data_IF_541518960097
#
_entry.id   IF_541518960097
#
_cell.length_a   1.000
_cell.length_b   1.000
_cell.length_c   1.000
_cell.angle_alpha   90.00
_cell.angle_beta   90.00
_cell.angle_gamma   90.00
#
_symmetry.space_group_name_H-M   'P 1'
#
loop_
_entity.id
_entity.type
_entity.pdbx_description
1 polymer ?
#
# COMPACT_ATOMS: atom_id res chain seq x y z
N UNK A 1 -17.61 -25.78 7.24
CA UNK A 1 -17.62 -24.49 7.16
C UNK A 1 -17.12 -24.70 5.97
N UNK A 2 -17.02 -23.44 5.07
CA UNK A 2 -17.24 -23.35 3.78
C UNK A 2 -15.65 -23.33 3.21
N UNK A 3 -14.90 -23.70 2.24
CA UNK A 3 -13.62 -23.53 1.49
C UNK A 3 -13.45 -23.25 0.33
N UNK A 4 -12.76 -21.83 0.07
CA UNK A 4 -12.92 -21.11 -0.97
C UNK A 4 -11.47 -21.77 -1.58
N UNK A 5 -11.44 -21.41 -3.06
CA UNK A 5 -10.27 -21.85 -3.89
C UNK A 5 -9.64 -20.78 -3.45
N UNK A 6 -10.00 -19.58 -3.39
CA UNK A 6 -8.84 -18.85 -3.02
C UNK A 6 -9.31 -17.72 -2.16
N UNK A 7 -8.87 -17.42 -1.42
CA UNK A 7 -8.46 -16.39 -0.40
C UNK A 7 -8.07 -14.96 -0.59
N UNK A 8 -8.13 -13.82 -0.81
CA UNK A 8 -7.12 -12.74 -0.55
C UNK A 8 -7.48 -11.82 0.78
N UNK A 9 -6.10 -11.26 1.36
CA UNK A 9 -5.94 -10.40 2.23
C UNK A 9 -5.50 -9.02 1.82
N UNK A 10 -6.59 -7.96 1.80
CA UNK A 10 -6.53 -6.52 1.81
C UNK A 10 -7.60 -6.57 0.49
N UNK A 11 -8.42 -5.81 0.37
CA UNK A 11 -9.23 -4.95 -0.46
C UNK A 11 -9.01 -3.75 -1.18
N UNK A 12 -7.32 -3.44 -1.66
CA UNK A 12 -6.90 -2.38 -1.92
C UNK A 12 -7.10 -2.74 -3.05
N UNK A 13 -6.25 -1.95 -4.32
CA UNK A 13 -6.11 -1.88 -5.51
C UNK A 13 -5.64 -3.47 -6.16
N UNK A 14 -4.80 -3.92 -5.13
CA UNK A 14 -3.93 -5.22 -5.94
C UNK A 14 -5.45 -6.20 -5.91
N UNK A 15 -5.53 -6.24 -4.24
CA UNK A 15 -6.65 -7.20 -4.24
C UNK A 15 -8.11 -7.18 -4.85
N UNK A 16 -8.11 -6.37 -5.03
CA UNK A 16 -9.50 -5.45 -5.63
C UNK A 16 -9.38 -6.47 -7.58
N UNK A 17 -8.18 -6.18 -7.87
CA UNK A 17 -7.66 -6.33 -9.20
C UNK A 17 -7.83 -7.96 -9.21
N UNK A 18 -6.87 -8.48 -8.38
CA UNK A 18 -7.17 -9.74 -8.47
C UNK A 18 -8.29 -10.57 -8.02
N UNK A 19 -8.72 -9.79 -7.16
CA UNK A 19 -10.61 -10.26 -7.07
C UNK A 19 -11.42 -10.62 -8.26
N UNK A 20 -11.35 -9.76 -9.62
CA UNK A 20 -12.26 -9.15 -10.39
C UNK A 20 -11.73 -10.24 -11.22
N UNK A 21 -10.31 -10.58 -11.65
CA UNK A 21 -10.06 -11.93 -12.20
C UNK A 21 -9.75 -13.12 -12.09
N UNK A 22 -9.73 -13.53 -10.69
CA UNK A 22 -10.20 -14.60 -10.01
C UNK A 22 -12.16 -14.89 -10.54
N UNK A 23 -12.79 -14.33 -9.79
CA UNK A 23 -14.32 -14.07 -10.41
C UNK A 23 -14.66 -14.37 -11.76
N UNK A 24 -13.58 -13.81 -12.87
CA UNK A 24 -14.15 -14.05 -14.20
C UNK A 24 -13.55 -15.35 -14.44
N UNK A 25 -13.06 -15.72 -13.97
CA UNK A 25 -12.01 -17.56 -13.99
C UNK A 25 -13.18 -18.49 -13.27
N UNK A 26 -13.96 -17.73 -12.85
CA UNK A 26 -15.73 -18.73 -11.95
C UNK A 26 -14.83 -19.28 -10.77
N UNK A 27 -13.56 -19.01 -10.06
CA UNK A 27 -13.56 -19.60 -8.84
C UNK A 27 -14.21 -18.92 -8.01
N UNK A 28 -14.19 -19.70 -6.88
CA UNK A 28 -14.99 -19.16 -4.92
C UNK A 28 -13.92 -18.54 -4.65
N UNK A 29 -14.20 -16.95 -4.68
CA UNK A 29 -13.04 -16.51 -3.84
C UNK A 29 -13.84 -15.32 -2.57
N UNK A 30 -12.69 -15.46 -1.91
CA UNK A 30 -13.20 -14.39 -0.42
C UNK A 30 -12.26 -13.18 -0.38
N UNK A 31 -12.30 -12.83 -0.04
CA UNK A 31 -11.91 -10.79 0.23
C UNK A 31 -12.02 -10.39 1.71
N UNK A 32 -10.25 -10.40 2.45
CA UNK A 32 -11.14 -10.28 3.54
C UNK A 32 -10.27 -9.18 3.46
N UNK A 33 -11.15 -7.94 4.14
CA UNK A 33 -10.91 -6.32 4.24
C UNK A 33 -10.96 -5.44 5.33
N UNK A 34 -9.76 -4.93 5.83
CA UNK A 34 -10.02 -4.35 7.32
C UNK A 34 -10.44 -2.49 6.72
N UNK A 35 -10.42 -2.09 5.74
CA UNK A 35 -10.81 -1.11 5.13
C UNK A 35 -10.00 0.37 5.45
N UNK A 36 -8.37 0.16 5.59
CA UNK A 36 -7.80 0.65 6.12
C UNK A 36 -6.61 1.00 5.25
N UNK A 37 -6.50 0.66 4.37
CA UNK A 37 -5.24 0.36 3.66
C UNK A 37 -5.55 2.08 2.69
N UNK A 38 -3.87 2.29 2.58
CA UNK A 38 -3.54 3.83 2.00
C UNK A 38 -4.09 4.66 0.47
N UNK A 39 -5.04 3.64 0.10
CA UNK A 39 -5.82 3.97 -1.03
C UNK A 39 -7.27 4.28 -0.81
N UNK A 40 -7.32 4.10 0.48
CA UNK A 40 -9.04 5.11 1.41
C UNK A 40 -8.74 6.01 1.55
N UNK A 41 -7.17 6.51 1.74
CA UNK A 41 -6.87 8.21 2.07
C UNK A 41 -6.74 8.65 1.08
N UNK A 42 -5.84 8.35 -0.25
CA UNK A 42 -5.75 9.08 -1.42
C UNK A 42 -7.07 9.73 -1.93
N UNK A 43 -7.45 10.90 -2.30
CA UNK A 43 -8.64 11.22 -2.63
C UNK A 43 -8.29 11.83 -3.75
N UNK A 44 -6.98 11.90 -4.69
CA UNK A 44 -6.69 11.62 -5.98
C UNK A 44 -5.25 11.25 -6.35
N UNK A 45 -5.40 9.94 -7.31
CA UNK A 45 -4.84 9.60 -8.80
C UNK A 45 -4.74 10.72 -9.52
N UNK A 46 -3.81 11.24 -9.85
CA UNK A 46 -3.48 11.91 -11.05
C UNK A 46 -2.39 11.20 -12.24
N UNK A 47 -1.50 10.45 -11.78
CA UNK A 47 -0.91 9.82 -12.68
C UNK A 47 -1.64 8.17 -13.24
N UNK A 48 -2.70 8.14 -13.16
CA UNK A 48 -3.42 6.51 -13.33
C UNK A 48 -3.92 6.92 -14.83
N UNK A 49 -3.73 5.92 -15.77
CA UNK A 49 -4.42 6.11 -17.02
C UNK A 49 -6.21 5.60 -17.07
N UNK A 50 -6.32 6.58 -17.63
CA UNK A 50 -7.68 6.83 -18.33
C UNK A 50 -8.46 7.76 -17.34
N UNK A 51 -8.22 8.53 -16.30
CA UNK A 51 -8.49 9.62 -15.43
C UNK A 51 -7.67 10.76 -15.56
N UNK A 52 -7.92 11.35 -16.64
CA UNK A 52 -7.16 12.38 -16.94
C UNK A 52 -7.40 13.98 -15.76
N UNK A 53 -8.44 14.02 -15.16
CA UNK A 53 -8.64 14.67 -14.26
C UNK A 53 -8.42 14.02 -13.06
N UNK A 54 -8.34 13.05 -12.84
CA UNK A 54 -7.77 12.64 -11.24
C UNK A 54 -9.12 11.40 -11.06
N UNK A 55 -8.34 10.37 -10.20
CA UNK A 55 -9.84 9.53 -9.60
C UNK A 55 -9.62 9.52 -8.34
N UNK A 56 -10.22 9.57 -6.87
CA UNK A 56 -9.96 9.10 -5.62
C UNK A 56 -10.21 7.59 -5.70
N UNK A 57 -8.95 7.30 -4.58
CA UNK A 57 -9.16 5.30 -4.30
C UNK A 57 -10.53 5.32 -3.72
N UNK A 58 -11.14 5.92 -2.98
CA UNK A 58 -12.57 5.53 -2.62
C UNK A 58 -13.72 5.00 -4.00
N UNK A 59 -13.49 6.19 -4.82
CA UNK A 59 -14.07 5.90 -6.12
C UNK A 59 -13.24 4.32 -6.74
N UNK A 60 -12.24 4.47 -7.01
CA UNK A 60 -11.68 3.02 -7.59
C UNK A 60 -12.20 1.65 -6.29
N UNK A 61 -11.43 1.75 -5.60
CA UNK A 61 -12.16 0.57 -4.28
C UNK A 61 -13.69 0.02 -4.64
N UNK A 62 -14.79 0.77 -4.40
CA UNK A 62 -15.71 1.07 -4.78
C UNK A 62 -16.72 0.34 -6.00
N UNK A 63 -15.84 1.00 -7.15
CA UNK A 63 -15.74 0.50 -8.06
C UNK A 63 -15.53 -0.87 -8.96
N UNK A 64 -14.57 -1.23 -8.05
CA UNK A 64 -13.47 -2.63 -8.19
C UNK A 64 -14.65 -3.39 -7.34
N UNK A 65 -14.82 -2.92 -6.43
CA UNK A 65 -15.40 -3.93 -5.14
C UNK A 65 -16.79 -4.38 -5.99
N UNK A 66 -17.16 -3.37 -6.45
CA UNK A 66 -18.78 -3.70 -7.27
C UNK A 66 -18.62 -4.91 -8.61
N UNK A 67 -17.26 -4.21 -9.03
CA UNK A 67 -17.28 -5.40 -10.33
C UNK A 67 -17.05 -6.42 -9.91
N UNK A 68 -16.37 -6.61 -8.74
CA UNK A 68 -15.79 -7.83 -8.39
C UNK A 68 -16.84 -8.87 -7.86
N UNK A 69 -18.09 -8.06 -6.87
CA UNK A 69 -19.16 -8.62 -6.52
C UNK A 69 -20.02 -9.35 -7.80
N UNK A 70 -20.44 -8.73 -9.04
CA UNK A 70 -20.80 -9.26 -10.17
C UNK A 70 -20.33 -10.61 -10.79
N UNK A 71 -18.92 -10.90 -10.27
CA UNK A 71 -18.53 -12.55 -10.60
C UNK A 71 -18.49 -13.31 -9.38
N UNK A 72 -19.43 -12.89 -8.07
CA UNK A 72 -19.48 -14.08 -7.44
C UNK A 72 -18.78 -13.49 -6.02
N UNK A 73 -18.05 -12.98 -6.02
CA UNK A 73 -16.58 -12.70 -4.73
C UNK A 73 -17.31 -12.30 -3.58
N UNK A 74 -16.74 -12.84 -2.42
CA UNK A 74 -17.76 -12.76 -0.86
C UNK A 74 -16.71 -11.88 -0.37
N UNK A 75 -17.06 -10.83 -0.16
CA UNK A 75 -16.73 -9.75 0.63
C UNK A 75 -16.66 -10.00 2.76
N UNK A 76 -15.47 -9.84 3.02
CA UNK A 76 -16.03 -9.91 4.63
C UNK A 76 -15.16 -8.79 5.29
N UNK A 77 -15.68 -8.20 5.77
CA UNK A 77 -15.23 -6.59 6.63
C UNK A 77 -14.23 -7.46 7.94
N UNK A 78 -13.28 -6.67 8.07
CA UNK A 78 -12.32 -7.64 9.73
C UNK A 78 -10.88 -7.36 9.08
N UNK A 79 -10.21 -7.97 10.33
CA UNK A 79 -8.89 -7.69 10.60
C UNK A 79 -8.50 -8.97 10.17
N UNK A 80 -7.88 -10.01 9.46
CA UNK A 80 -7.34 -11.07 9.70
C UNK A 80 -5.64 -11.02 10.63
N UNK A 81 -5.42 -11.62 11.14
CA UNK A 81 -4.76 -11.39 12.66
C UNK A 81 -3.72 -12.69 12.30
N UNK A 82 -4.09 -14.01 12.13
CA UNK A 82 -3.13 -15.04 11.89
C UNK A 82 -3.38 -15.99 10.36
N UNK A 83 -2.67 -16.73 10.26
CA UNK A 83 -2.84 -17.71 9.08
C UNK A 83 -2.01 -18.67 9.37
N UNK A 84 -2.26 -19.74 9.01
CA UNK A 84 -1.69 -21.19 9.60
C UNK A 84 -2.11 -22.46 7.98
N UNK A 85 -1.61 -23.03 8.21
CA UNK A 85 -1.79 -24.30 6.97
C UNK A 85 -2.14 -25.33 7.60
N UNK A 86 -3.25 -25.94 7.36
CA UNK A 86 -3.56 -27.12 7.85
C UNK A 86 -2.63 -28.32 7.00
N UNK A 87 -2.77 -29.37 7.44
CA UNK A 87 -2.67 -30.25 6.50
C UNK A 87 -3.78 -30.73 5.37
N UNK A 88 -3.85 -31.54 4.44
CA UNK A 88 -4.62 -32.08 4.11
C UNK A 88 -5.41 -33.17 4.71
N UNK A 89 -6.22 -33.13 5.13
CA UNK A 89 -7.14 -34.27 5.79
C UNK A 89 -6.61 -35.94 4.89
N UNK A 90 -6.25 -37.05 5.41
CA UNK A 90 -5.86 -37.70 4.39
C UNK A 90 -6.97 -38.94 3.91
N UNK A 91 -7.88 -37.77 2.78
CA UNK A 91 -8.76 -38.59 1.63
C UNK A 91 -7.70 -39.17 0.27
N UNK A 92 -7.90 -40.61 -0.11
CA UNK A 92 -7.64 -41.16 -1.05
C UNK A 92 -7.97 -40.46 -2.22
N UNK A 93 -7.28 -39.47 -3.18
CA UNK A 93 -7.97 -39.35 -4.69
C UNK A 93 -6.84 -38.05 -4.96
N UNK A 94 -6.12 -37.90 -5.52
CA UNK A 94 -5.45 -37.07 -6.64
C UNK A 94 -6.17 -35.25 -6.41
N UNK A 95 -6.62 -34.75 -6.00
CA UNK A 95 -7.23 -33.44 -6.13
C UNK A 95 -6.30 -32.33 -5.15
N UNK A 96 -6.59 -31.15 -5.90
CA UNK A 96 -5.76 -30.04 -5.52
C UNK A 96 -5.52 -29.85 -3.65
N UNK A 97 -6.97 -30.67 -2.84
CA UNK A 97 -6.39 -30.61 -1.72
C UNK A 97 -5.51 -31.76 -1.03
N UNK A 98 -4.19 -31.97 -1.64
CA UNK A 98 -3.06 -32.87 -1.11
C UNK A 98 -2.16 -31.94 -0.43
N UNK A 99 -2.10 -30.68 -1.13
CA UNK A 99 -1.61 -29.33 -0.70
C UNK A 99 -1.92 -28.57 0.83
N UNK A 100 -2.54 -29.10 1.50
CA UNK A 100 -3.18 -28.56 2.55
C UNK A 100 -4.39 -27.33 2.36
N UNK A 101 -4.76 -26.77 3.16
CA UNK A 101 -5.60 -25.78 3.66
C UNK A 101 -4.72 -24.54 4.47
N UNK A 102 -4.95 -22.96 3.51
CA UNK A 102 -4.69 -22.10 4.54
C UNK A 102 -5.96 -22.09 5.35
N UNK A 103 -5.76 -21.15 6.83
CA UNK A 103 -6.54 -20.96 7.29
C UNK A 103 -6.49 -19.51 8.19
N UNK A 104 -7.12 -18.49 7.71
CA UNK A 104 -6.79 -17.13 7.81
C UNK A 104 -8.02 -16.95 9.16
N UNK A 105 -7.59 -16.59 10.25
CA UNK A 105 -7.99 -16.04 11.34
C UNK A 105 -8.10 -14.58 11.51
N UNK A 106 -9.65 -14.28 11.94
CA UNK A 106 -9.84 -12.73 11.68
C UNK A 106 -9.83 -12.48 13.35
N UNK A 107 -10.00 -11.11 13.67
CA UNK A 107 -10.07 -10.78 14.62
C UNK A 107 -12.10 -10.83 14.96
N UNK A 108 -12.24 -11.15 16.43
CA UNK A 108 -13.08 -11.72 16.80
C UNK A 108 -13.23 -13.22 16.53
N UNK A 109 -12.14 -13.97 16.06
CA UNK A 109 -12.25 -15.82 16.51
C UNK A 109 -12.67 -16.25 15.25
N UNK A 110 -13.43 -15.34 14.17
CA UNK A 110 -13.76 -16.17 12.86
C UNK A 110 -12.48 -16.11 12.13
N UNK A 111 -12.89 -17.16 11.21
CA UNK A 111 -11.78 -18.27 10.18
C UNK A 111 -12.50 -18.58 8.82
N UNK A 112 -11.51 -17.76 7.83
CA UNK A 112 -11.51 -18.14 6.33
C UNK A 112 -10.51 -19.32 6.44
N UNK A 113 -11.61 -20.35 5.44
CA UNK A 113 -10.52 -21.34 4.73
C UNK A 113 -10.29 -21.27 3.04
N UNK A 114 -8.78 -21.50 2.37
CA UNK A 114 -9.01 -21.41 1.67
C UNK A 114 -7.86 -22.35 0.73
N UNK A 115 -7.56 -23.13 -0.24
CA UNK A 115 -6.85 -23.69 -1.26
C UNK A 115 -5.31 -22.64 -1.35
N UNK A 116 -5.79 -21.68 -2.24
CA UNK A 116 -4.47 -20.56 -2.39
C UNK A 116 -5.20 -19.32 -1.86
N UNK A 117 -3.87 -18.75 -1.20
CA UNK A 117 -3.58 -17.32 -0.60
C UNK A 117 -2.55 -16.15 -1.49
N UNK A 118 -3.61 -14.90 -1.12
CA UNK A 118 -3.10 -13.96 -1.93
C UNK A 118 -2.79 -12.81 -0.79
N UNK A 119 -1.91 -12.49 -0.64
CA UNK A 119 -1.68 -11.54 0.51
C UNK A 119 -1.09 -10.14 -0.39
N UNK A 120 -2.67 -8.98 -0.09
CA UNK A 120 -2.20 -7.97 -0.72
C UNK A 120 -2.73 -6.47 0.39
N UNK A 121 -2.15 -6.83 1.93
CA UNK A 121 -2.16 -6.54 2.72
C UNK A 121 -1.64 -4.41 2.63
N UNK A 122 -0.66 -4.39 1.55
CA UNK A 122 0.10 -2.99 1.51
C UNK A 122 0.44 -2.68 2.61
N UNK A 123 0.81 -1.24 2.18
CA UNK A 123 2.38 -0.58 3.24
C UNK A 123 1.08 0.11 4.15
N UNK A 124 1.16 0.53 5.59
CA UNK A 124 0.69 1.84 6.17
C UNK A 124 1.81 2.85 6.49
N UNK A 125 1.12 4.18 5.48
CA UNK A 125 1.89 5.59 5.78
C UNK A 125 1.90 6.15 7.89
N UNK A 126 3.16 5.78 7.98
CA UNK A 126 3.12 6.67 9.28
C UNK A 126 2.69 8.28 9.11
N UNK A 127 1.59 8.69 9.12
CA UNK A 127 1.36 10.04 8.93
C UNK A 127 1.08 10.63 10.89
N UNK A 128 0.99 12.23 10.90
CA UNK A 128 0.66 12.66 12.09
C UNK A 128 -0.81 12.56 12.05
N UNK A 129 -1.68 13.02 12.65
CA UNK A 129 -2.79 13.00 13.61
C UNK A 129 -3.37 14.42 13.47
N UNK A 130 -3.25 14.86 13.01
CA UNK A 130 -3.56 16.13 12.47
C UNK A 130 -5.13 16.59 11.85
N UNK A 131 -5.82 17.33 12.54
CA UNK A 131 -7.45 16.63 12.05
C UNK A 131 -7.62 17.39 10.45
N UNK A 132 -6.94 18.41 10.30
CA UNK A 132 -7.06 18.61 8.75
C UNK A 132 -6.30 17.86 8.09
N UNK A 133 -5.74 17.36 8.44
CA UNK A 133 -4.31 16.06 7.04
C UNK A 133 -5.72 15.62 6.32
N UNK A 134 -6.53 14.98 7.14
CA UNK A 134 -7.63 13.89 6.06
C UNK A 134 -8.07 14.52 5.06
N UNK A 135 -8.41 15.85 4.88
CA UNK A 135 -9.05 16.72 3.67
C UNK A 135 -7.90 16.91 3.07
N UNK A 136 -7.21 16.97 3.42
CA UNK A 136 -5.50 17.87 2.48
C UNK A 136 -5.27 16.37 1.69
N UNK A 137 -5.20 15.07 2.21
CA UNK A 137 -4.29 14.16 1.46
C UNK A 137 -4.74 13.96 0.02
N UNK A 138 -3.89 13.78 -0.91
CA UNK A 138 -3.85 13.90 -2.60
C UNK A 138 -4.63 14.50 -3.00
N UNK A 139 -5.08 15.96 -2.72
CA UNK A 139 -5.00 17.65 -3.07
C UNK A 139 -4.44 18.40 -2.78
N UNK A 140 -3.55 18.73 -1.75
CA UNK A 140 -2.34 19.00 -1.44
C UNK A 140 -1.82 19.02 -0.64
N UNK A 141 -1.70 17.90 0.28
CA UNK A 141 -0.41 17.35 0.88
C UNK A 141 -0.67 15.97 0.09
N UNK A 142 1.23 15.66 -0.17
CA UNK A 142 0.98 14.17 -0.55
C UNK A 142 1.80 13.70 0.15
N UNK A 143 2.28 12.04 -0.24
CA UNK A 143 3.23 11.29 0.73
C UNK A 143 4.35 10.68 -0.86
N UNK A 144 3.89 10.73 -2.04
CA UNK A 144 4.93 10.22 -2.78
C UNK A 144 5.37 10.84 -3.75
N UNK A 145 6.58 11.45 -4.15
CA UNK A 145 7.14 12.55 -5.15
C UNK A 145 7.11 11.68 -6.36
N UNK A 146 7.02 10.79 -6.69
CA UNK A 146 6.76 10.01 -8.21
C UNK A 146 5.49 10.27 -8.07
N UNK A 147 4.39 10.18 -7.95
CA UNK A 147 2.57 10.37 -7.75
C UNK A 147 2.61 11.28 -8.19
N UNK A 148 3.03 12.52 -7.18
CA UNK A 148 2.72 14.16 -7.33
C UNK A 148 3.47 15.16 -7.05
N UNK A 149 4.82 14.74 -7.47
CA UNK A 149 5.37 15.54 -7.95
C UNK A 149 5.26 17.17 -9.04
N UNK A 150 4.75 16.33 -9.45
CA UNK A 150 4.28 17.19 -10.68
C UNK A 150 3.20 18.44 -9.91
N UNK A 151 2.28 18.47 -9.04
CA UNK A 151 1.33 19.15 -8.11
C UNK A 151 1.94 19.97 -7.29
N UNK A 152 3.34 20.24 -7.63
CA UNK A 152 4.29 21.25 -6.59
C UNK A 152 4.81 22.38 -7.59
N UNK A 153 4.49 22.17 -9.15
CA UNK A 153 5.13 23.12 -10.32
C UNK A 153 4.54 24.64 -10.01
N UNK A 154 5.42 25.48 -9.67
CA UNK A 154 5.11 27.13 -9.46
C UNK A 154 4.52 26.97 -8.15
N UNK A 155 4.42 26.21 -7.17
CA UNK A 155 4.17 26.67 -5.87
C UNK A 155 5.13 26.12 -4.91
N UNK A 156 4.93 27.09 -3.66
CA UNK A 156 5.69 26.80 -2.48
C UNK A 156 5.11 25.55 -2.18
N UNK A 157 6.21 24.52 -1.21
CA UNK A 157 6.25 23.31 -0.90
C UNK A 157 6.60 23.14 0.04
N UNK A 158 6.03 22.81 1.40
CA UNK A 158 6.66 22.13 2.62
C UNK A 158 7.07 20.85 2.50
N UNK A 159 7.88 20.70 3.28
CA UNK A 159 8.11 18.90 3.27
C UNK A 159 8.10 18.93 5.16
N UNK A 160 7.04 18.14 5.79
CA UNK A 160 6.88 17.86 6.92
C UNK A 160 7.37 16.82 6.86
N UNK A 161 8.47 16.81 7.80
CA UNK A 161 9.20 15.21 8.13
C UNK A 161 10.24 15.18 9.52
N UNK A 162 10.70 14.04 9.45
CA UNK A 162 11.61 14.10 10.25
C UNK A 162 12.95 13.27 10.14
N UNK A 163 13.78 13.79 10.80
CA UNK A 163 15.63 13.58 10.37
C UNK A 163 15.80 13.41 8.51
N UNK A 164 16.35 12.25 8.36
CA UNK A 164 17.22 12.22 6.95
C UNK A 164 15.68 12.00 6.01
N UNK A 165 14.52 10.68 6.41
CA UNK A 165 13.21 10.53 5.54
C UNK A 165 12.83 12.09 5.05
N UNK A 166 12.85 13.14 5.67
CA UNK A 166 12.22 14.34 5.21
C UNK A 166 13.12 14.93 4.30
N UNK A 167 14.50 15.08 4.76
CA UNK A 167 15.50 15.56 4.03
C UNK A 167 15.54 15.01 2.95
N UNK A 168 15.68 13.46 2.61
CA UNK A 168 15.59 13.02 1.29
C UNK A 168 14.42 12.89 0.97
N UNK A 169 13.06 13.52 1.32
CA UNK A 169 12.12 13.23 0.40
C UNK A 169 12.07 15.00 -0.29
N UNK A 170 12.64 16.23 0.66
CA UNK A 170 12.92 17.44 0.23
C UNK A 170 13.97 17.44 -1.15
N UNK A 171 14.66 16.73 -0.78
CA UNK A 171 15.61 16.92 -1.95
C UNK A 171 15.21 16.17 -3.07
N UNK A 172 14.49 15.04 -3.12
CA UNK A 172 14.05 14.12 -4.45
C UNK A 172 12.89 15.45 -5.09
N UNK A 173 12.26 16.33 -4.26
CA UNK A 173 10.95 17.26 -5.21
C UNK A 173 11.73 18.02 -5.78
N UNK A 174 13.52 18.36 -5.98
CA UNK A 174 13.66 19.63 -6.51
C UNK A 174 13.91 19.65 -8.36
N UNK A 175 13.32 18.08 -9.31
CA UNK A 175 12.78 18.10 -10.25
C UNK A 175 11.68 19.22 -10.36
N UNK A 176 10.82 19.25 -10.00
CA UNK A 176 10.02 20.14 -9.92
C UNK A 176 9.31 21.09 -9.73
N UNK A 177 9.98 21.47 -8.51
CA UNK A 177 10.13 23.29 -7.94
C UNK A 177 11.79 23.57 -7.06
N UNK A 178 12.08 24.50 -6.74
CA UNK A 178 12.96 25.05 -5.88
C UNK A 178 12.51 25.66 -4.67
N UNK A 179 10.93 25.95 -4.65
CA UNK A 179 10.42 26.53 -3.87
C UNK A 179 10.19 25.80 -2.38
N UNK A 180 11.13 25.11 -2.32
CA UNK A 180 10.66 23.95 -0.86
C UNK A 180 11.43 24.30 0.23
N UNK A 181 10.67 24.55 1.60
CA UNK A 181 11.21 24.23 3.14
C UNK A 181 10.92 23.28 3.58
N UNK A 182 12.17 22.91 3.93
CA UNK A 182 11.87 21.35 4.96
C UNK A 182 11.88 21.86 6.76
N UNK A 183 10.58 21.15 7.17
CA UNK A 183 10.33 21.49 8.28
C UNK A 183 10.35 19.65 9.36
N UNK A 184 11.60 20.06 10.21
CA UNK A 184 11.95 18.75 11.15
C UNK A 184 11.20 18.57 12.58
N UNK A 185 9.92 18.36 12.34
CA UNK A 185 8.77 18.41 13.23
C UNK A 185 9.71 17.29 13.91
N UNK A 186 9.83 16.30 13.59
CA UNK A 186 10.35 15.72 15.70
C UNK A 186 11.43 15.73 15.82
N UNK A 187 12.39 16.81 15.66
CA UNK A 187 13.29 17.54 15.68
C UNK A 187 14.78 16.42 15.76
N UNK A 188 14.71 15.12 15.21
CA UNK A 188 15.29 14.37 14.35
C UNK A 188 16.68 14.75 14.03
N UNK A 189 17.81 14.42 14.77
CA UNK A 189 19.03 14.92 13.84
C UNK A 189 19.37 13.92 12.87
N UNK A 190 20.12 15.25 11.59
CA UNK A 190 20.00 14.78 10.46
C UNK A 190 21.42 14.23 10.48
N UNK A 191 21.93 12.77 9.21
CA UNK A 191 23.05 12.89 8.63
C UNK A 191 23.94 14.10 8.17
N UNK A 192 25.13 14.31 8.36
CA UNK A 192 26.24 15.54 7.98
C UNK A 192 25.80 15.79 6.36
N UNK A 193 26.09 14.13 5.64
CA UNK A 193 25.60 14.39 4.40
C UNK A 193 24.60 15.05 3.71
N UNK A 194 23.59 14.83 4.54
CA UNK A 194 22.24 15.00 4.19
C UNK A 194 21.89 16.57 4.38
N UNK A 195 22.46 16.99 5.32
CA UNK A 195 22.26 18.55 5.92
C UNK A 195 23.41 19.46 4.74
N UNK A 196 24.62 18.79 3.99
CA UNK A 196 25.73 19.49 3.37
C UNK A 196 24.03 19.55 2.06
N UNK A 197 23.68 18.55 1.53
CA UNK A 197 22.94 18.35 0.38
C UNK A 197 21.92 19.52 0.31
N UNK A 198 21.42 19.66 1.64
CA UNK A 198 20.13 20.10 1.52
C UNK A 198 20.95 21.61 1.41
N UNK A 199 21.26 22.46 2.13
CA UNK A 199 22.06 23.36 1.57
C UNK A 199 23.10 23.63 0.08
N UNK A 200 23.33 22.99 -0.07
CA UNK A 200 23.43 23.29 -1.86
C UNK A 200 22.54 23.40 -2.88
N UNK A 201 21.29 22.39 -2.44
CA UNK A 201 20.32 22.59 -3.16
C UNK A 201 19.46 23.51 -2.53
N UNK A 202 19.91 24.39 -1.79
CA UNK A 202 19.52 25.83 -1.42
C UNK A 202 17.76 25.43 -0.36
N UNK A 203 17.69 24.58 -0.03
CA UNK A 203 16.53 24.10 0.44
C UNK A 203 17.03 24.58 1.96
N UNK A 204 16.01 25.71 2.49
CA UNK A 204 15.66 25.68 4.36
C UNK A 204 15.34 24.95 5.01
N UNK A 205 16.13 24.61 6.26
CA UNK A 205 15.60 23.30 7.35
C UNK A 205 15.24 24.85 8.56
N UNK A 206 14.00 24.17 8.69
CA UNK A 206 13.15 24.46 9.92
C UNK A 206 13.48 23.49 11.29
N UNK A 207 13.89 23.44 12.15
CA UNK A 207 13.59 22.90 13.45
C UNK A 207 13.13 23.35 14.44
N UNK A 208 11.19 23.69 14.23
CA UNK A 208 10.46 23.64 15.02
C UNK A 208 9.51 22.64 14.73
N UNK A 209 8.74 22.25 15.64
CA UNK A 209 7.23 21.29 15.53
C UNK A 209 6.38 21.95 14.71
N UNK A 210 5.86 21.48 13.86
CA UNK A 210 4.20 21.55 13.90
C UNK A 210 3.32 21.51 14.58
N UNK A 211 2.40 23.02 14.93
CA UNK A 211 2.07 22.89 15.81
C UNK A 211 0.06 22.96 14.94
N UNK A 212 -0.08 23.16 13.73
CA UNK A 212 -1.45 22.91 13.37
C UNK A 212 -0.91 23.12 11.88
N UNK A 213 -1.86 22.78 10.98
CA UNK A 213 -1.77 22.50 9.68
C UNK A 213 -3.13 23.95 9.19
N UNK A 214 -3.01 24.47 8.88
CA UNK A 214 -3.69 25.80 8.20
C UNK A 214 -4.42 25.44 6.63
N UNK A 215 -5.30 25.09 6.49
CA UNK A 215 -6.65 24.35 5.78
C UNK A 215 -7.70 25.33 5.46
N UNK A 216 -7.93 25.17 4.57
CA UNK A 216 -9.44 25.77 4.00
C UNK A 216 -9.60 24.72 2.88
N UNK A 217 -11.19 24.33 3.29
CA UNK A 217 -12.00 22.93 2.31
C UNK A 217 -10.98 22.38 1.88
N UNK A 218 -9.91 21.71 2.54
CA UNK A 218 -9.06 20.41 2.07
C UNK A 218 -7.85 21.02 1.40
N UNK A 219 -7.91 22.76 0.89
CA UNK A 219 -6.53 22.82 0.76
C UNK A 219 -5.47 23.49 2.01
N UNK A 220 -4.41 22.91 1.62
CA UNK A 220 -3.64 24.04 2.42
C UNK A 220 -3.29 25.12 2.55
N UNK A 221 -2.95 25.79 3.29
CA UNK A 221 -2.66 27.63 3.46
C UNK A 221 -1.29 27.55 4.09
N UNK A 222 -0.94 26.49 4.50
CA UNK A 222 0.55 26.39 5.14
C UNK A 222 0.42 25.59 6.50
N UNK A 223 1.25 26.21 7.60
CA UNK A 223 1.39 25.39 9.02
C UNK A 223 1.83 26.64 9.83
N UNK A 224 1.02 26.30 10.87
CA UNK A 224 1.53 27.33 12.58
C UNK A 224 2.13 26.03 13.25
N UNK A 225 3.49 26.83 13.47
CA UNK A 225 4.66 26.23 14.18
C UNK A 225 4.03 26.25 15.77
N UNK A 226 4.98 25.22 16.55
CA UNK A 226 5.25 25.18 17.85
C UNK A 226 5.28 26.95 18.63
N UNK A 227 6.17 27.77 18.12
CA UNK A 227 6.37 29.00 18.70
C UNK A 227 5.38 30.06 17.75
N UNK A 228 4.37 29.71 17.31
CA UNK A 228 3.64 30.69 16.84
C UNK A 228 3.69 31.20 15.19
N UNK A 229 5.15 30.97 14.57
CA UNK A 229 5.13 31.06 13.64
C UNK A 229 4.91 30.57 12.43
N UNK A 230 3.64 31.09 11.51
CA UNK A 230 3.20 30.53 10.36
C UNK A 230 4.22 30.67 9.28
N UNK A 231 3.78 29.50 8.47
CA UNK A 231 4.64 28.94 7.69
C UNK A 231 3.75 29.10 6.04
N UNK A 232 3.46 29.55 5.15
CA UNK A 232 2.50 29.83 3.81
C UNK A 232 3.01 28.87 3.07
N UNK A 233 2.49 28.26 2.40
CA UNK A 233 2.58 27.23 1.45
C UNK A 233 1.08 26.96 1.12
N UNK A 234 1.06 26.12 -0.52
CA UNK A 234 0.23 25.80 -1.00
C UNK A 234 0.15 24.27 -1.30
N UNK A 235 1.30 23.60 -1.13
CA UNK A 235 1.69 22.26 -1.13
C UNK A 235 2.41 21.42 0.02
N UNK A 236 1.82 20.70 0.19
CA UNK A 236 3.13 20.14 1.57
C UNK A 236 3.17 18.56 0.90
N UNK A 237 4.79 18.13 1.19
CA UNK A 237 4.66 16.52 1.71
C UNK A 237 4.74 16.12 3.03
N UNK A 238 4.43 14.35 3.06
CA UNK A 238 4.83 13.89 4.45
C UNK A 238 6.13 13.17 4.57
N UNK A 239 7.39 13.44 4.83
CA UNK A 239 8.39 12.53 5.18
C UNK A 239 8.59 12.28 6.55
N UNK A 240 8.07 11.50 6.89
CA UNK A 240 7.83 11.27 8.44
C UNK A 240 8.94 9.45 9.08
N UNK A 241 8.95 9.08 7.26
CA UNK A 241 9.27 7.44 7.40
C UNK A 241 9.14 6.11 8.58
N UNK A 242 9.87 5.66 8.70
CA UNK A 242 9.10 4.29 9.29
C UNK A 242 7.49 3.98 9.36
N UNK A 243 7.10 3.63 8.01
CA UNK A 243 6.31 2.91 7.17
C UNK A 243 6.10 1.91 7.92
N UNK A 244 4.97 0.92 7.94
CA UNK A 244 4.61 -0.66 8.12
C UNK A 244 4.38 -1.13 6.73
N UNK A 245 5.62 -1.66 6.17
CA UNK A 245 4.82 -3.09 5.33
C UNK A 245 3.71 -4.08 6.31
N UNK A 246 2.88 -4.20 5.79
CA UNK A 246 2.31 -5.42 6.45
C UNK A 246 2.42 -6.60 5.97
N UNK A 247 3.66 -7.06 6.45
CA UNK A 247 4.10 -8.97 5.77
C UNK A 247 3.78 -9.50 6.45
N UNK A 248 3.46 -9.09 8.06
CA UNK A 248 3.42 -10.19 9.25
C UNK A 248 2.79 -11.37 9.18
N UNK A 249 1.40 -11.57 7.70
CA UNK A 249 0.93 -12.84 7.81
C UNK A 249 1.55 -13.56 6.72
N UNK A 250 2.46 -12.82 5.90
CA UNK A 250 3.58 -14.10 5.21
C UNK A 250 4.66 -14.16 6.25
N UNK A 251 5.08 -13.60 6.24
CA UNK A 251 6.24 -13.97 7.89
C UNK A 251 5.72 -15.20 8.78
N UNK A 252 4.34 -15.35 9.27
CA UNK A 252 3.99 -16.20 10.01
C UNK A 252 3.72 -17.83 9.17
N UNK A 253 3.72 -17.35 7.98
CA UNK A 253 4.02 -18.98 6.60
C UNK A 253 5.46 -18.84 6.48
N UNK A 254 6.79 -18.46 7.20
CA UNK A 254 7.97 -18.79 6.63
C UNK A 254 8.28 -17.65 4.70
N UNK A 255 7.56 -16.97 4.65
CA UNK A 255 7.69 -16.10 3.16
C UNK A 255 9.16 -15.79 3.46
N UNK A 256 10.21 -15.55 2.27
CA UNK A 256 11.12 -14.56 2.83
C UNK A 256 10.96 -12.98 2.59
N UNK A 257 11.62 -12.43 3.11
CA UNK A 257 11.68 -11.14 3.20
C UNK A 257 12.48 -10.45 2.90
N UNK A 258 12.39 -8.76 2.74
CA UNK A 258 13.81 -7.86 1.97
C UNK A 258 14.07 -7.27 3.61
N UNK A 259 14.95 -6.85 3.36
CA UNK A 259 15.75 -5.84 4.44
C UNK A 259 14.62 -4.43 4.90
N UNK A 260 13.68 -3.93 3.75
CA UNK A 260 13.23 -3.33 3.96
C UNK A 260 11.56 -4.07 4.57
N UNK A 261 11.32 -5.41 4.96
CA UNK A 261 10.25 -6.02 5.60
C UNK A 261 9.45 -6.12 4.35
N UNK A 262 9.67 -6.16 2.75
CA UNK A 262 8.20 -6.19 2.31
C UNK A 262 8.50 -7.31 1.40
N UNK A 263 7.50 -8.31 0.89
CA UNK A 263 7.48 -9.58 0.52
C UNK A 263 8.22 -10.06 -0.69
N UNK A 264 9.58 -10.70 -0.88
CA UNK A 264 10.25 -11.43 -2.16
C UNK A 264 9.06 -12.27 -2.73
N UNK A 265 9.15 -11.57 -4.52
CA UNK A 265 8.34 -12.32 -5.52
C UNK A 265 9.11 -13.15 -6.16
N UNK A 266 8.31 -14.17 -6.93
CA UNK A 266 9.05 -14.30 -8.24
C UNK A 266 7.97 -13.03 -9.28
N UNK A 267 9.00 -12.25 -9.91
CA UNK A 267 8.33 -10.91 -10.54
C UNK A 267 7.15 -11.01 -11.61
N UNK A 268 7.58 -12.79 -11.95
CA UNK A 268 6.23 -12.85 -13.14
C UNK A 268 4.90 -13.78 -12.71
N UNK A 269 5.22 -14.10 -11.67
CA UNK A 269 4.28 -15.31 -11.16
C UNK A 269 3.53 -14.66 -9.59
N UNK A 270 4.11 -13.56 -9.22
CA UNK A 270 4.37 -12.81 -7.80
C UNK A 270 4.05 -14.35 -6.83
N UNK A 271 4.42 -15.13 -7.09
CA UNK A 271 4.37 -16.36 -6.24
C UNK A 271 5.85 -16.22 -4.84
N UNK A 272 5.30 -16.29 -3.87
CA UNK A 272 6.35 -16.17 -3.05
C UNK A 272 7.18 -17.39 -2.99
N UNK A 273 8.21 -17.74 -1.68
CA UNK A 273 8.84 -18.39 -0.94
C UNK A 273 8.16 -19.29 -0.62
N UNK A 274 6.96 -19.49 -0.58
CA UNK A 274 5.60 -20.54 0.50
C UNK A 274 5.03 -20.97 -0.96
N UNK A 275 4.75 -22.61 -0.98
CA UNK A 275 3.72 -23.01 -2.17
C UNK A 275 2.49 -22.05 -1.99
N UNK A 276 1.67 -22.12 -2.87
CA UNK A 276 0.24 -21.27 -3.27
C UNK A 276 0.32 -20.44 -2.39
N UNK A 277 0.99 -19.44 -1.82
CA UNK A 277 1.24 -18.10 -1.47
C UNK A 277 1.51 -17.32 -2.50
N UNK A 278 0.83 -15.93 -2.84
CA UNK A 278 1.40 -15.20 -3.79
C UNK A 278 1.34 -13.78 -2.73
N UNK A 279 1.96 -12.85 -3.05
CA UNK A 279 1.93 -11.39 -3.10
C UNK A 279 1.89 -10.24 -3.98
N UNK A 280 0.77 -9.36 -4.03
CA UNK A 280 0.82 -8.26 -4.56
C UNK A 280 0.41 -6.86 -4.01
N UNK A 281 0.86 -5.94 -5.05
CA UNK A 281 1.08 -4.09 -4.74
C UNK A 281 1.90 -4.09 -3.72
N UNK A 282 1.74 -3.04 -3.38
CA UNK A 282 2.66 -2.13 -1.93
C UNK A 282 3.54 -2.77 -0.72
N UNK A 283 2.72 -4.29 -0.78
CA UNK A 283 3.57 -4.96 0.30
C UNK A 283 4.34 -6.20 -0.23
N UNK A 284 5.42 -5.77 -1.42
CA UNK A 284 5.91 -6.40 -2.28
C UNK A 284 7.14 -5.86 -2.83
N UNK A 285 8.60 -5.99 -3.18
CA UNK A 285 9.78 -5.48 -3.42
C UNK A 285 9.27 -4.69 -4.86
N UNK A 286 9.16 -3.58 -5.06
CA UNK A 286 9.14 -2.90 -6.25
C UNK A 286 8.38 -1.23 -5.64
N UNK A 287 8.49 -0.32 -7.04
CA UNK A 287 8.06 1.16 -6.66
C UNK A 287 6.19 1.10 -6.56
N UNK A 288 5.70 1.63 -5.86
CA UNK A 288 4.72 1.59 -4.77
C UNK A 288 3.82 2.70 -5.51
N UNK A 289 3.07 2.42 -6.67
CA UNK A 289 2.27 2.84 -7.33
C UNK A 289 0.83 1.82 -7.52
N UNK A 290 -0.08 2.74 -7.76
CA UNK A 290 -1.92 2.53 -8.44
C UNK A 290 -1.43 1.52 -9.50
N UNK A 291 -1.44 2.05 -10.67
CA UNK A 291 -1.00 0.90 -11.87
C UNK A 291 -0.05 -0.01 -11.65
N UNK A 292 0.87 -0.03 -10.99
CA UNK A 292 1.42 -1.64 -10.69
C UNK A 292 0.89 -2.43 -9.61
N UNK A 293 0.20 -1.57 -8.46
CA UNK A 293 -0.65 -2.84 -7.65
C UNK A 293 -1.32 -3.34 -8.48
N UNK A 294 -1.97 -2.39 -9.72
CA UNK A 294 -3.37 -3.44 -10.53
C UNK A 294 -2.86 -4.25 -11.44
N UNK A 295 -1.37 -4.17 -11.82
CA UNK A 295 -0.61 -5.29 -12.84
C UNK A 295 -0.29 -6.40 -11.92
N UNK A 296 0.02 -6.06 -10.99
CA UNK A 296 0.58 -7.28 -9.82
C UNK A 296 -0.79 -8.37 -9.29
N UNK A 297 -1.67 -7.60 -9.07
CA UNK A 297 -2.96 -7.99 -8.48
C UNK A 297 -3.12 -9.12 -10.13
N UNK A 298 -3.35 -8.85 -10.96
CA UNK A 298 -3.84 -9.45 -12.57
C UNK A 298 -2.86 -10.54 -12.24
N UNK A 299 -1.61 -10.22 -12.35
CA UNK A 299 -0.34 -10.93 -12.65
C UNK A 299 -0.63 -11.93 -11.30
N UNK A 300 -0.85 -12.15 -10.43
CA UNK A 300 -1.21 -13.28 -9.45
C UNK A 300 -2.55 -13.81 -9.45
N UNK A 301 -3.18 -13.27 -9.48
CA UNK A 301 -4.98 -13.96 -10.32
C UNK A 301 -4.79 -15.09 -11.26
N UNK A 302 -4.04 -14.96 -12.30
CA UNK A 302 -3.70 -15.50 -13.52
C UNK A 302 -2.47 -16.68 -13.13
N UNK A 303 -1.21 -16.33 -12.33
CA UNK A 303 -0.66 -17.95 -12.07
C UNK A 303 -1.53 -17.96 -10.77
N UNK A 304 -2.28 -17.81 -10.10
CA UNK A 304 -3.19 -18.24 -9.19
C UNK A 304 -4.31 -19.55 -10.04
N UNK A 305 -4.87 -19.07 -10.60
CA UNK A 305 -5.71 -19.82 -11.45
C UNK A 305 -4.70 -20.99 -12.23
N UNK A 306 -3.76 -20.54 -13.04
CA UNK A 306 -3.04 -21.93 -13.26
C UNK A 306 -2.70 -22.81 -12.36
N UNK A 307 -2.52 -23.02 -10.85
CA UNK A 307 -2.06 -23.51 -10.02
C UNK A 307 -3.22 -24.65 -9.52
N UNK A 308 -4.60 -24.10 -10.05
CA UNK A 308 -5.52 -24.40 -9.59
C UNK A 308 -5.90 -25.63 -11.04
N UNK A 309 -5.49 -25.77 -11.86
CA UNK A 309 -6.45 -26.08 -13.22
C UNK A 309 -5.35 -26.65 -13.58
N UNK A 310 -3.17 -26.79 -13.86
CA UNK A 310 -2.71 -27.17 -14.50
C UNK A 310 -1.91 -28.22 -13.31
N UNK A 311 -1.86 -29.20 -13.32
CA UNK A 311 -1.22 -30.38 -12.69
C UNK A 311 0.15 -30.01 -12.52
N UNK A 312 1.00 -29.26 -12.96
CA UNK A 312 2.49 -29.04 -12.94
C UNK A 312 3.09 -27.92 -11.79
N UNK A 313 3.67 -28.57 -11.11
CA UNK A 313 4.06 -27.25 -9.83
C UNK A 313 4.53 -26.06 -10.56
N UNK A 314 3.85 -25.08 -9.76
CA UNK A 314 4.87 -23.61 -10.30
C UNK A 314 6.26 -23.14 -9.73
N UNK A 315 7.39 -22.93 -10.36
CA UNK A 315 8.74 -22.76 -9.90
C UNK A 315 9.09 -21.46 -8.86
N UNK A 316 8.87 -22.10 -7.25
CA UNK A 316 9.02 -21.46 -6.46
C UNK A 316 10.79 -19.95 -6.85
N UNK A 317 10.24 -18.92 -6.45
CA UNK A 317 11.51 -18.21 -5.96
C UNK A 317 12.78 -18.37 -5.28
N UNK A 318 13.80 -18.78 -5.70
CA UNK A 318 15.02 -19.57 -4.99
C UNK A 318 15.80 -18.97 -4.58
#
# INVERSE_FOLDING_TARGET
MRVYECAIIGGGIAGLQAAIQLGRYRHTVVVVDAGDGRSSLCRGYHNLLGFPEGVSGETLRRAGREQASRYGVTFIGGVATAVRREPAGGGTGGRPDEDGLFVVSLEGGAEVRALRLLIATGVKDRIPDWPELKQCLGITVFICPDCDGWETIGRRTLVLGAGDAGAELALELTPWTRDIVYVNHELKALDPAAAVRLREAGIPMIETPVAKLLADEGRLRGVRLADGTELQAERAFLGFGGNEVRSSLAAMLGARLASSRHIEVDPRTKLTSVPHVWAAGDVTVHSEQTAIAMGDGLQAAIWMHKSLTVREPLPLVR
#
